data_IF_119566062147
#
_entry.id   IF_119566062147
#
_cell.length_a   1.000
_cell.length_b   1.000
_cell.length_c   1.000
_cell.angle_alpha   90.00
_cell.angle_beta   90.00
_cell.angle_gamma   90.00
#
_symmetry.space_group_name_H-M   'P 1'
#
loop_
_entity.id
_entity.type
_entity.pdbx_description
1 polymer ?
#
# COMPACT_ATOMS: atom_id res chain seq x y z
N UNK A 1 -29.68 -12.73 1.27
CA UNK A 1 -29.90 -11.81 2.24
C UNK A 1 -29.53 -10.27 0.92
N UNK A 2 -30.80 -9.22 1.54
CA UNK A 2 -30.80 -8.34 0.85
C UNK A 2 -29.23 -7.68 1.18
N UNK A 3 -28.94 -6.92 0.07
CA UNK A 3 -27.44 -5.41 -0.19
C UNK A 3 -28.26 -4.26 0.62
N UNK A 4 -27.33 -4.08 1.68
CA UNK A 4 -27.07 -2.65 2.22
C UNK A 4 -26.66 -1.63 1.62
N UNK A 5 -25.20 -2.03 1.38
CA UNK A 5 -24.13 -0.49 0.98
C UNK A 5 -22.77 -1.79 0.18
N UNK A 6 -21.94 -0.45 -0.33
CA UNK A 6 -21.26 -0.90 -0.36
C UNK A 6 -20.35 0.07 -0.35
N UNK A 7 -18.58 0.23 -0.31
CA UNK A 7 -18.21 1.32 -0.54
C UNK A 7 -16.43 0.60 -0.14
N UNK A 8 -15.65 1.62 -1.80
CA UNK A 8 -14.64 0.72 -2.29
C UNK A 8 -13.81 1.91 -1.68
N UNK A 9 -12.13 1.67 -1.65
CA UNK A 9 -11.09 3.25 -1.88
C UNK A 9 -11.09 3.33 -3.03
N UNK A 10 -10.49 4.82 -3.49
CA UNK A 10 -10.08 5.02 -4.54
C UNK A 10 -8.50 4.88 -4.75
N UNK A 11 -7.96 3.88 -4.24
CA UNK A 11 -6.36 3.50 -4.42
C UNK A 11 -6.13 2.86 -5.45
N UNK A 12 -7.06 2.86 -6.30
CA UNK A 12 -6.19 1.61 -7.09
C UNK A 12 -4.82 1.91 -7.94
N UNK A 13 -4.79 2.73 -8.30
CA UNK A 13 -3.40 3.47 -8.39
C UNK A 13 -2.08 2.90 -7.80
N UNK A 14 -2.44 3.06 -6.80
CA UNK A 14 -1.45 2.14 -5.79
C UNK A 14 -1.18 0.93 -5.50
N UNK A 15 -2.09 0.13 -6.66
CA UNK A 15 -2.34 -1.26 -6.73
C UNK A 15 -3.29 -1.95 -6.06
N UNK A 16 -3.82 -1.52 -4.19
CA UNK A 16 -4.54 -1.93 -3.67
C UNK A 16 -5.61 -1.44 -3.41
N UNK A 17 -6.92 -2.02 -3.19
CA UNK A 17 -8.02 -1.46 -2.76
C UNK A 17 -8.88 -2.08 -1.82
N UNK A 18 -9.61 -1.46 -0.55
CA UNK A 18 -10.09 -1.93 0.58
C UNK A 18 -11.86 -1.95 0.06
N UNK A 19 -12.14 -3.22 -0.35
CA UNK A 19 -13.68 -3.25 -0.23
C UNK A 19 -14.62 -3.69 0.69
N UNK A 20 -15.44 -2.78 0.87
CA UNK A 20 -16.53 -3.37 2.46
C UNK A 20 -18.10 -3.77 1.51
N UNK A 21 -18.71 -4.43 1.84
CA UNK A 21 -20.14 -5.26 1.28
C UNK A 21 -20.84 -5.17 2.48
N UNK A 22 -22.05 -4.86 2.52
CA UNK A 22 -22.98 -4.90 3.82
C UNK A 22 -24.24 -6.03 3.21
N UNK A 23 -24.38 -7.11 4.28
CA UNK A 23 -25.69 -7.25 3.78
C UNK A 23 -26.99 -7.52 4.93
N UNK A 24 -28.00 -7.85 4.57
CA UNK A 24 -28.90 -8.19 6.16
C UNK A 24 -29.84 -9.22 5.17
N UNK A 25 -30.16 -9.64 6.48
CA UNK A 25 -31.11 -10.96 6.47
C UNK A 25 -32.23 -11.15 7.80
N UNK A 26 -33.15 -10.44 7.55
CA UNK A 26 -33.76 -10.21 9.23
C UNK A 26 -33.15 -9.38 10.35
N UNK A 27 -32.75 -10.00 11.17
CA UNK A 27 -31.84 -10.18 12.04
C UNK A 27 -30.53 -10.02 12.02
N UNK A 28 -29.95 -10.85 11.29
CA UNK A 28 -28.61 -11.07 10.88
C UNK A 28 -28.42 -10.12 9.54
N UNK A 29 -27.03 -9.37 10.21
CA UNK A 29 -26.45 -8.37 9.67
C UNK A 29 -24.63 -8.65 9.37
N UNK A 30 -24.65 -8.97 7.61
CA UNK A 30 -22.90 -9.35 7.60
C UNK A 30 -22.50 -8.21 6.92
N UNK A 31 -20.93 -8.00 7.29
CA UNK A 31 -20.35 -7.21 6.82
C UNK A 31 -18.61 -7.80 6.11
N UNK A 32 -18.83 -7.76 5.00
CA UNK A 32 -17.83 -8.37 4.16
C UNK A 32 -16.51 -7.32 3.93
N UNK A 33 -15.19 -7.87 4.01
CA UNK A 33 -14.12 -7.07 3.85
C UNK A 33 -13.12 -7.50 2.89
N UNK A 34 -12.76 -7.05 1.96
CA UNK A 34 -11.74 -7.71 0.64
C UNK A 34 -10.97 -6.86 1.01
N UNK A 35 -9.19 -6.91 1.07
CA UNK A 35 -8.59 -6.48 0.39
C UNK A 35 -8.30 -7.26 -1.35
N UNK A 36 -7.83 -6.10 -1.97
CA UNK A 36 -8.02 -6.33 -3.23
C UNK A 36 -6.58 -5.66 -3.87
N UNK A 37 -5.73 -6.59 -4.00
CA UNK A 37 -4.50 -6.49 -5.03
C UNK A 37 -4.54 -6.56 -6.27
N UNK A 38 -4.38 -5.38 -7.36
CA UNK A 38 -4.66 -5.86 -8.70
C UNK A 38 -3.39 -5.83 -9.51
N UNK A 39 -2.43 -6.25 -8.90
CA UNK A 39 -1.06 -6.07 -9.37
C UNK A 39 -0.68 -7.79 -10.00
N UNK A 40 -0.81 -8.48 -8.89
CA UNK A 40 -0.30 -10.19 -8.78
C UNK A 40 -1.04 -11.19 -7.87
N UNK A 41 -2.20 -10.81 -7.00
CA UNK A 41 -2.74 -11.26 -5.62
C UNK A 41 -4.24 -11.79 -5.98
N UNK A 42 -4.98 -10.13 -6.78
CA UNK A 42 -6.63 -10.14 -6.66
C UNK A 42 -7.15 -10.17 -5.39
N UNK A 43 -7.72 -11.09 -4.74
CA UNK A 43 -8.62 -11.12 -3.46
C UNK A 43 -7.19 -11.58 -2.40
N UNK A 44 -6.40 -10.87 -2.21
CA UNK A 44 -5.32 -10.45 -0.89
C UNK A 44 -5.85 -11.08 0.48
N UNK A 45 -6.75 -10.70 1.10
CA UNK A 45 -7.54 -10.83 2.41
C UNK A 45 -9.11 -10.67 2.11
N UNK A 46 -9.58 -11.11 3.41
CA UNK A 46 -10.81 -11.71 3.47
C UNK A 46 -11.03 -11.98 5.01
N UNK A 47 -12.35 -11.06 5.29
CA UNK A 47 -12.75 -11.11 6.83
C UNK A 47 -14.42 -10.56 6.82
N UNK A 48 -15.09 -11.39 7.33
CA UNK A 48 -16.19 -11.26 7.62
C UNK A 48 -16.95 -10.87 9.02
N UNK A 49 -17.44 -10.24 9.50
CA UNK A 49 -18.45 -9.83 10.70
C UNK A 49 -19.93 -10.17 10.66
N UNK A 50 -20.93 -10.47 11.22
CA UNK A 50 -21.86 -10.99 12.08
C UNK A 50 -22.21 -10.54 12.89
N UNK A 51 -23.48 -9.41 13.00
CA UNK A 51 -23.78 -8.74 14.02
C UNK A 51 -22.47 -7.38 15.20
N UNK A 52 -21.93 -7.55 14.45
CA UNK A 52 -20.52 -6.70 14.78
C UNK A 52 -21.15 -5.55 15.54
N UNK A 53 -20.34 -5.00 16.85
CA UNK A 53 -20.31 -4.09 17.26
C UNK A 53 -19.95 -2.67 16.36
N UNK A 54 -20.10 -1.51 16.42
CA UNK A 54 -19.56 -0.36 15.47
C UNK A 54 -18.33 -0.28 15.96
N UNK A 55 -17.58 -0.35 17.29
CA UNK A 55 -16.29 -0.31 17.21
C UNK A 55 -15.53 -2.14 16.50
N UNK A 56 -16.11 -3.02 16.77
CA UNK A 56 -15.39 -3.79 15.64
C UNK A 56 -15.37 -3.45 14.38
N UNK A 57 -16.66 -2.79 13.93
CA UNK A 57 -17.03 -2.42 11.98
C UNK A 57 -15.72 -1.92 11.79
N UNK A 58 -15.81 -0.73 12.51
CA UNK A 58 -14.54 0.65 12.54
C UNK A 58 -13.18 0.13 12.61
N UNK A 59 -13.01 -0.50 13.92
CA UNK A 59 -11.70 -1.05 13.69
C UNK A 59 -11.07 -2.03 12.23
N UNK A 60 -11.62 -2.94 12.18
CA UNK A 60 -11.70 -3.67 10.67
C UNK A 60 -11.78 -3.19 9.85
N UNK A 61 -12.77 -1.91 9.68
CA UNK A 61 -12.19 -0.79 8.57
C UNK A 61 -11.28 -0.47 8.20
N UNK A 62 -10.76 0.14 9.15
CA UNK A 62 -8.99 1.19 9.99
C UNK A 62 -8.65 0.07 9.18
N UNK A 63 -8.39 -0.98 9.93
CA UNK A 63 -7.12 -2.14 9.76
C UNK A 63 -6.84 -2.21 8.21
N UNK A 64 -8.08 -2.63 7.25
CA UNK A 64 -8.24 -2.85 6.46
C UNK A 64 -7.57 -1.45 5.03
N UNK A 65 -8.34 -0.36 5.50
CA UNK A 65 -8.36 0.66 4.98
C UNK A 65 -7.72 1.68 5.04
N UNK A 66 -7.30 1.68 6.62
CA UNK A 66 -6.69 3.50 6.50
C UNK A 66 -5.40 3.88 6.66
N UNK A 67 -4.51 2.56 6.08
CA UNK A 67 -3.11 2.50 5.29
C UNK A 67 -3.22 2.77 3.91
N UNK A 68 -4.41 3.10 2.95
CA UNK A 68 -4.64 2.96 2.26
C UNK A 68 -3.89 4.12 1.25
N UNK A 69 -4.15 5.57 1.86
CA UNK A 69 -3.86 6.71 1.70
C UNK A 69 -5.19 7.37 1.08
N UNK A 70 -5.95 6.86 0.63
CA UNK A 70 -7.32 6.87 -0.06
C UNK A 70 -8.76 7.31 -0.07
N UNK A 71 -9.47 7.72 -0.10
CA UNK A 71 -10.81 8.04 0.47
C UNK A 71 -11.65 6.92 -0.09
N UNK A 72 -12.44 6.93 0.87
CA UNK A 72 -13.69 5.69 0.90
C UNK A 72 -15.33 6.53 -0.38
N UNK A 73 -15.42 5.63 -1.57
CA UNK A 73 -16.34 6.05 -2.16
C UNK A 73 -17.57 4.64 -2.11
N UNK A 74 -18.43 5.37 -2.14
CA UNK A 74 -19.98 4.37 -2.02
C UNK A 74 -20.19 3.93 -3.51
N UNK A 75 -20.46 2.41 -3.81
CA UNK A 75 -20.88 2.08 -5.22
C UNK A 75 -22.00 1.39 -4.84
N UNK A 76 -22.19 0.69 -5.74
CA UNK A 76 -23.87 0.10 -5.80
C UNK A 76 -23.55 -1.44 -6.04
N UNK A 77 -24.12 -2.29 -5.32
CA UNK A 77 -24.28 -3.49 -5.64
C UNK A 77 -23.63 -4.15 -6.98
N UNK A 78 -23.85 -4.30 -8.15
CA UNK A 78 -23.38 -4.54 -9.46
C UNK A 78 -22.03 -4.21 -9.13
N UNK A 79 -21.46 -2.78 -8.94
CA UNK A 79 -19.89 -2.04 -8.83
C UNK A 79 -19.55 -3.05 -8.11
N UNK A 80 -20.06 -3.20 -6.95
CA UNK A 80 -19.29 -4.33 -5.60
C UNK A 80 -18.83 -5.78 -6.22
N UNK A 81 -19.72 -6.19 -6.49
CA UNK A 81 -20.17 -7.45 -7.32
C UNK A 81 -19.26 -8.01 -8.48
N UNK A 82 -18.82 -7.18 -9.03
CA UNK A 82 -18.11 -6.73 -10.25
C UNK A 82 -16.68 -6.99 -9.80
N UNK A 83 -15.93 -5.96 -8.86
CA UNK A 83 -15.05 -5.95 -8.10
C UNK A 83 -14.54 -7.55 -8.15
N UNK A 84 -15.60 -8.30 -6.80
CA UNK A 84 -15.36 -9.47 -6.04
C UNK A 84 -14.94 -10.37 -7.23
N UNK A 85 -16.33 -10.79 -8.30
CA UNK A 85 -15.83 -11.22 -9.48
C UNK A 85 -14.91 -11.17 -10.59
N UNK A 86 -14.55 -10.06 -10.65
CA UNK A 86 -12.96 -10.07 -11.62
C UNK A 86 -11.85 -10.10 -10.82
N UNK A 87 -11.87 -9.89 -9.87
CA UNK A 87 -10.34 -9.70 -9.03
C UNK A 87 -10.46 -10.97 -8.51
N UNK A 88 -11.23 -11.89 -8.35
CA UNK A 88 -11.48 -13.37 -7.38
C UNK A 88 -11.17 -14.46 -8.71
N UNK A 89 -11.68 -14.24 -10.10
CA UNK A 89 -11.30 -14.95 -10.86
C UNK A 89 -9.45 -14.80 -11.33
N UNK A 90 -8.95 -13.63 -11.38
CA UNK A 90 -7.70 -13.17 -11.25
C UNK A 90 -7.05 -14.19 -10.24
N UNK A 91 -7.43 -14.34 -8.87
CA UNK A 91 -6.99 -14.88 -8.05
C UNK A 91 -6.43 -16.67 -8.72
N UNK A 92 -7.71 -16.62 -8.90
CA UNK A 92 -7.89 -18.21 -9.40
C UNK A 92 -6.78 -18.60 -10.87
N UNK A 93 -6.92 -17.41 -11.48
CA UNK A 93 -6.29 -17.22 -13.07
C UNK A 93 -4.64 -17.34 -12.82
N UNK A 94 -3.94 -16.46 -11.07
CA UNK A 94 -2.85 -16.28 -10.65
C UNK A 94 -2.22 -17.84 -9.92
N UNK A 95 -3.58 -18.66 -9.89
CA UNK A 95 -2.79 -19.87 -9.06
C UNK A 95 -2.86 -19.54 -7.78
N UNK A 96 -3.11 -18.29 -6.67
CA UNK A 96 -3.31 -18.11 -5.87
C UNK A 96 -4.17 -18.83 -4.81
N UNK A 97 -4.34 -18.70 -3.38
CA UNK A 97 -5.30 -18.85 -2.93
C UNK A 97 -6.61 -18.43 -2.43
N UNK A 98 -7.90 -18.53 -2.16
CA UNK A 98 -8.90 -17.39 -1.78
C UNK A 98 -8.55 -17.35 -0.64
N UNK A 99 -8.54 -16.18 0.07
CA UNK A 99 -8.77 -15.93 1.71
C UNK A 99 -10.34 -15.90 2.38
N UNK A 100 -9.62 -16.46 3.46
CA UNK A 100 -10.72 -16.42 4.43
C UNK A 100 -11.74 -17.46 4.25
N UNK A 101 -13.22 -17.20 5.06
CA UNK A 101 -14.24 -18.13 4.49
C UNK A 101 -14.71 -17.90 3.03
N UNK A 102 -14.07 -18.78 2.25
CA UNK A 102 -14.64 -18.70 0.76
C UNK A 102 -16.05 -18.90 0.34
N UNK A 103 -16.23 -20.03 1.06
CA UNK A 103 -17.92 -19.98 1.01
C UNK A 103 -19.10 -18.99 0.84
N UNK A 104 -18.48 -17.95 1.62
CA UNK A 104 -19.29 -16.19 1.68
C UNK A 104 -19.43 -15.65 0.45
N UNK A 105 -18.30 -15.86 -0.35
CA UNK A 105 -18.08 -15.06 -1.20
C UNK A 105 -17.85 -15.94 -2.70
N UNK A 106 -17.48 -17.75 -3.00
CA UNK A 106 -17.74 -17.73 -4.02
C UNK A 106 -18.65 -17.82 -4.88
N UNK A 107 -19.53 -17.59 -4.81
CA UNK A 107 -20.99 -17.71 -5.71
C UNK A 107 -20.65 -16.33 -6.56
N UNK A 108 -20.16 -15.17 -5.91
CA UNK A 108 -19.67 -14.46 -6.60
C UNK A 108 -18.55 -14.23 -7.92
N UNK A 109 -17.68 -14.94 -7.55
CA UNK A 109 -16.56 -15.12 -8.30
C UNK A 109 -17.09 -16.19 -9.19
N UNK A 110 -18.11 -17.16 -9.43
CA UNK A 110 -18.11 -18.33 -10.05
C UNK A 110 -19.82 -18.35 -10.79
N UNK A 111 -20.66 -17.51 -10.51
CA UNK A 111 -22.19 -17.50 -10.74
C UNK A 111 -22.25 -16.10 -10.65
N UNK A 112 -22.09 -15.02 -10.75
CA UNK A 112 -22.25 -13.44 -11.09
C UNK A 112 -21.85 -13.25 -12.03
N UNK A 113 -22.95 -12.71 -12.86
CA UNK A 113 -22.47 -11.96 -14.18
C UNK A 113 -22.14 -10.47 -13.98
N UNK A 114 -21.27 -9.95 -14.54
CA UNK A 114 -20.99 -8.41 -14.23
C UNK A 114 -22.10 -7.95 -15.54
N UNK A 115 -22.62 -6.70 -15.27
CA UNK A 115 -23.77 -5.68 -15.94
C UNK A 115 -22.26 -4.71 -16.57
N UNK A 116 -21.36 -4.21 -15.73
CA UNK A 116 -20.33 -3.08 -16.35
C UNK A 116 -19.35 -3.75 -16.64
N UNK A 117 -18.51 -3.61 -17.18
CA UNK A 117 -17.41 -3.46 -17.51
C UNK A 117 -16.28 -2.84 -16.52
N UNK A 118 -14.85 -3.19 -16.15
CA UNK A 118 -14.39 -3.36 -15.03
C UNK A 118 -13.72 -1.87 -15.41
N UNK A 119 -13.29 -1.77 -16.30
CA UNK A 119 -12.22 0.08 -17.27
C UNK A 119 -14.02 1.07 -16.50
N UNK A 120 -14.73 0.67 -16.87
CA UNK A 120 -15.79 1.28 -16.06
C UNK A 120 -15.71 1.73 -14.77
N UNK A 121 -15.32 1.24 -13.92
CA UNK A 121 -14.75 1.27 -12.79
C UNK A 121 -13.97 2.30 -12.74
N UNK A 122 -12.82 2.25 -13.33
CA UNK A 122 -11.80 3.37 -13.20
C UNK A 122 -11.97 4.63 -12.83
N UNK A 123 -13.00 5.54 -13.26
CA UNK A 123 -13.27 6.94 -12.49
C UNK A 123 -13.41 6.77 -10.89
N UNK A 124 -13.79 5.86 -10.70
CA UNK A 124 -14.02 5.69 -9.57
C UNK A 124 -13.54 5.11 -8.30
N UNK A 125 -12.52 4.27 -9.02
CA UNK A 125 -11.55 2.92 -7.97
C UNK A 125 -10.18 4.04 -8.11
N UNK A 126 -9.98 4.96 -9.29
CA UNK A 126 -8.56 5.74 -9.49
C UNK A 126 -8.71 7.06 -8.35
N UNK A 127 -8.20 7.51 -8.07
CA UNK A 127 -8.47 9.47 -7.58
C UNK A 127 -8.15 9.62 -8.75
N UNK A 128 -8.59 10.94 -8.83
CA UNK A 128 -8.29 11.83 -9.77
C UNK A 128 -7.12 12.38 -9.24
N UNK A 129 -6.43 12.73 -10.78
CA UNK A 129 -4.66 12.61 -11.10
C UNK A 129 -4.93 14.15 -11.00
N UNK A 130 -3.33 15.32 -10.72
CA UNK A 130 -3.74 16.83 -10.59
C UNK A 130 -2.38 17.09 -11.14
N UNK A 131 -1.84 16.29 -11.13
CA UNK A 131 -0.40 16.84 -11.85
C UNK A 131 -0.05 15.69 -13.11
N UNK A 132 1.10 16.11 -14.03
CA UNK A 132 1.67 15.60 -15.00
C UNK A 132 3.04 14.16 -13.85
N UNK A 133 3.02 14.78 -13.40
CA UNK A 133 4.13 13.97 -12.57
C UNK A 133 3.54 12.82 -11.88
N UNK A 134 2.69 13.25 -11.26
CA UNK A 134 1.80 12.35 -9.84
C UNK A 134 1.17 11.18 -11.41
N UNK A 135 0.93 11.54 -12.65
CA UNK A 135 0.83 10.89 -12.93
C UNK A 135 1.41 9.64 -14.07
N UNK A 136 2.80 10.76 -14.53
CA UNK A 136 3.72 9.75 -14.56
C UNK A 136 4.60 9.10 -13.68
N UNK A 137 4.15 9.39 -12.38
CA UNK A 137 4.63 8.14 -11.14
C UNK A 137 4.07 6.80 -11.00
N UNK A 138 2.58 7.45 -11.01
CA UNK A 138 1.46 6.16 -10.75
C UNK A 138 1.57 5.28 -12.13
N UNK A 139 2.14 5.45 -13.61
CA UNK A 139 2.02 5.07 -14.94
C UNK A 139 3.80 4.64 -14.60
N UNK A 140 4.33 4.84 -14.16
CA UNK A 140 6.13 4.13 -13.67
C UNK A 140 5.42 2.95 -12.69
N UNK A 141 4.76 3.10 -11.82
CA UNK A 141 4.61 2.32 -10.76
C UNK A 141 3.39 0.97 -11.38
N UNK A 142 2.99 1.08 -12.59
CA UNK A 142 1.25 0.47 -12.71
C UNK A 142 2.90 -0.64 -13.78
N UNK A 143 3.77 0.26 -14.55
CA UNK A 143 4.75 -0.81 -15.78
C UNK A 143 5.51 -1.41 -14.87
N UNK A 144 6.18 -0.77 -13.82
CA UNK A 144 6.94 -2.09 -13.13
C UNK A 144 6.06 -2.97 -12.55
N UNK A 145 5.16 -2.80 -11.54
CA UNK A 145 4.39 -3.83 -11.22
C UNK A 145 3.97 -5.04 -12.67
N UNK A 146 3.82 -4.47 -13.85
CA UNK A 146 3.11 -5.26 -14.87
C UNK A 146 1.64 -5.20 -14.60
N UNK A 147 1.21 -4.18 -14.49
CA UNK A 147 -0.66 -3.88 -14.25
C UNK A 147 -0.96 -3.53 -15.86
N UNK A 148 -1.45 -4.40 -16.35
CA UNK A 148 -1.42 -4.69 -17.47
C UNK A 148 -2.98 -3.91 -18.04
N UNK A 149 -4.23 -3.87 -16.90
CA UNK A 149 -5.43 -2.91 -16.67
C UNK A 149 -5.07 -1.65 -16.66
N UNK A 150 -4.10 -1.09 -15.87
CA UNK A 150 -4.03 0.06 -15.61
C UNK A 150 -3.83 0.43 -16.70
N UNK A 151 -2.44 0.16 -17.14
CA UNK A 151 -1.54 0.31 -18.67
C UNK A 151 -2.61 0.58 -19.57
N UNK A 152 -3.69 -0.37 -19.89
CA UNK A 152 -4.56 -0.28 -20.96
C UNK A 152 -5.62 0.75 -20.57
N UNK A 153 -5.91 1.06 -19.57
CA UNK A 153 -7.14 2.07 -19.30
C UNK A 153 -6.48 3.41 -19.91
N UNK A 154 -4.94 3.64 -19.20
CA UNK A 154 -4.25 5.01 -18.89
C UNK A 154 -3.67 4.96 -20.40
N UNK A 155 -3.06 4.31 -22.27
CA UNK A 155 -2.68 4.42 -23.15
C UNK A 155 -3.56 4.39 -24.39
N UNK A 156 -3.23 5.33 -25.28
CA UNK A 156 -3.91 5.40 -26.67
C UNK A 156 -4.03 3.95 -27.19
N UNK A 157 -2.69 3.60 -27.22
CA UNK A 157 -2.45 2.51 -27.52
C UNK A 157 -2.17 1.19 -27.09
N UNK A 158 -2.99 0.06 -27.19
CA UNK A 158 -2.71 -1.08 -26.47
C UNK A 158 -1.55 -2.00 -26.73
N UNK A 159 -1.15 -1.90 -27.37
CA UNK A 159 0.38 -2.65 -27.08
C UNK A 159 1.44 -2.51 -26.04
N UNK A 160 0.79 -0.77 -25.45
CA UNK A 160 1.75 -0.31 -24.07
C UNK A 160 1.37 -1.46 -22.99
N UNK A 161 0.53 -1.86 -23.02
CA UNK A 161 -0.45 -2.41 -21.81
C UNK A 161 0.36 -3.96 -22.05
N UNK A 162 0.96 -4.41 -23.05
CA UNK A 162 1.84 -5.35 -23.24
C UNK A 162 2.95 -5.27 -23.11
N UNK A 163 3.80 -4.01 -22.97
CA UNK A 163 5.26 -4.10 -22.81
C UNK A 163 5.56 -4.36 -21.37
N UNK A 164 6.73 -5.09 -20.90
CA UNK A 164 6.98 -5.47 -19.75
C UNK A 164 8.93 -5.70 -19.78
N UNK A 165 8.98 -5.12 -18.45
CA UNK A 165 10.66 -4.74 -18.31
C UNK A 165 11.24 -6.04 -17.12
N UNK A 166 10.13 -5.95 -16.17
CA UNK A 166 10.16 -7.32 -14.95
C UNK A 166 10.10 -8.64 -15.75
N UNK A 167 10.45 -9.76 -14.99
CA UNK A 167 9.99 -10.68 -14.73
C UNK A 167 8.75 -11.47 -14.04
N UNK A 168 8.40 -10.54 -12.80
CA UNK A 168 6.84 -10.77 -12.12
C UNK A 168 6.93 -9.21 -12.15
N UNK A 169 5.67 -9.09 -11.21
CA UNK A 169 4.98 -8.17 -10.77
C UNK A 169 6.42 -7.03 -9.70
N UNK A 170 6.48 -6.47 -10.21
CA UNK A 170 7.99 -5.46 -9.31
C UNK A 170 7.43 -4.69 -8.71
N UNK A 171 8.55 -4.14 -7.68
CA UNK A 171 8.28 -3.09 -6.75
C UNK A 171 9.23 -2.00 -7.21
N UNK A 172 8.24 -0.74 -7.70
CA UNK A 172 9.02 0.52 -7.75
C UNK A 172 9.81 1.00 -6.23
N UNK A 173 11.33 1.12 -6.20
CA UNK A 173 11.95 1.70 -5.28
C UNK A 173 11.80 3.38 -5.11
N UNK A 174 12.17 3.49 -6.77
CA UNK A 174 12.48 5.13 -6.75
C UNK A 174 12.42 5.68 -7.93
N UNK A 175 11.60 6.45 -8.53
CA UNK A 175 11.50 7.55 -9.79
C UNK A 175 11.57 9.11 -9.51
N UNK A 176 12.68 9.59 -10.69
CA UNK A 176 13.33 10.43 -10.80
C UNK A 176 12.34 11.06 -12.47
N UNK A 177 11.51 12.18 -12.10
CA UNK A 177 10.66 12.93 -13.26
C UNK A 177 11.83 13.36 -13.85
N UNK A 178 11.99 13.95 -14.95
CA UNK A 178 12.66 15.07 -15.56
C UNK A 178 11.58 15.20 -17.19
N UNK A 179 11.10 16.42 -16.83
CA UNK A 179 10.21 17.13 -17.90
C UNK A 179 11.48 17.53 -19.45
N UNK A 180 11.44 16.93 -20.14
CA UNK A 180 11.82 17.43 -21.51
C UNK A 180 11.61 18.73 -22.39
N UNK A 181 10.21 18.46 -22.55
CA UNK A 181 8.87 19.10 -22.97
C UNK A 181 8.02 19.46 -22.33
N UNK A 182 6.65 19.73 -23.14
CA UNK A 182 5.35 19.84 -22.43
C UNK A 182 4.58 18.50 -22.49
N UNK A 183 4.68 17.33 -23.35
CA UNK A 183 4.31 16.44 -23.30
C UNK A 183 5.37 15.20 -23.21
N UNK A 184 7.14 15.51 -23.58
CA UNK A 184 7.65 14.36 -22.71
C UNK A 184 8.17 14.42 -21.39
N UNK A 185 8.33 13.62 -20.90
CA UNK A 185 9.19 12.91 -19.83
C UNK A 185 10.09 12.23 -19.68
N UNK A 186 11.32 11.95 -19.24
CA UNK A 186 12.48 11.27 -18.98
C UNK A 186 12.18 10.77 -17.27
N UNK A 187 12.31 9.21 -17.05
CA UNK A 187 12.33 8.87 -15.66
C UNK A 187 13.34 8.04 -15.68
N UNK A 188 14.27 8.23 -14.48
CA UNK A 188 15.08 7.60 -13.65
C UNK A 188 14.58 6.84 -12.88
N UNK A 189 14.65 5.10 -13.47
CA UNK A 189 13.81 4.34 -12.47
C UNK A 189 14.82 3.72 -11.69
N UNK A 190 14.48 2.72 -10.21
CA UNK A 190 15.41 1.78 -9.69
C UNK A 190 13.86 1.05 -9.20
N UNK A 191 14.00 -0.20 -9.06
CA UNK A 191 12.71 -1.12 -8.59
C UNK A 191 13.62 -2.83 -8.17
N UNK A 192 12.97 -3.30 -7.29
CA UNK A 192 12.84 -4.60 -7.29
C UNK A 192 12.00 -5.68 -8.07
N UNK A 193 12.87 -6.60 -8.60
CA UNK A 193 12.57 -7.60 -9.48
C UNK A 193 12.61 -8.98 -8.60
N UNK A 194 11.99 -9.93 -9.13
CA UNK A 194 12.62 -11.55 -8.52
C UNK A 194 14.30 -12.01 -8.43
N UNK A 195 15.17 -11.26 -9.07
CA UNK A 195 16.55 -11.40 -8.63
C UNK A 195 17.55 -10.64 -8.36
N UNK A 196 16.54 -9.33 -8.02
CA UNK A 196 17.39 -8.13 -7.34
C UNK A 196 16.91 -7.20 -7.97
N UNK A 197 17.82 -6.08 -7.90
CA UNK A 197 17.64 -4.57 -7.85
C UNK A 197 17.84 -4.23 -9.56
N UNK A 198 17.22 -3.35 -10.11
CA UNK A 198 17.33 -2.64 -11.34
C UNK A 198 17.18 -1.55 -11.50
N UNK A 199 17.97 -0.43 -12.55
CA UNK A 199 17.52 0.82 -12.89
C UNK A 199 17.54 0.30 -14.58
N UNK A 200 16.83 1.53 -14.94
CA UNK A 200 16.12 1.76 -16.19
C UNK A 200 16.13 3.06 -16.22
N UNK A 201 15.70 3.79 -17.52
CA UNK A 201 15.05 4.86 -18.10
C UNK A 201 14.06 4.52 -18.64
N UNK A 202 13.03 5.62 -18.36
CA UNK A 202 11.64 5.78 -18.94
C UNK A 202 11.27 6.67 -19.89
N UNK A 203 10.78 6.74 -21.15
CA UNK A 203 10.67 7.93 -21.85
C UNK A 203 9.14 7.89 -21.93
N UNK A 204 8.00 8.97 -21.10
CA UNK A 204 6.62 8.95 -21.95
C UNK A 204 6.63 10.36 -22.32
N UNK A 205 5.72 9.87 -23.48
CA UNK A 205 5.28 11.31 -24.18
C UNK A 205 3.37 10.93 -23.71
N UNK A 206 3.07 11.89 -23.17
CA UNK A 206 0.97 12.08 -22.32
C UNK A 206 0.37 12.45 -23.04
N UNK A 207 -0.47 12.89 -23.24
CA UNK A 207 -1.62 13.80 -23.27
C UNK A 207 -2.70 14.27 -22.27
N UNK A 208 -2.76 15.33 -22.03
CA UNK A 208 -4.07 15.65 -21.03
C UNK A 208 -5.77 16.25 -21.51
N UNK A 209 -6.05 15.69 -22.03
CA UNK A 209 -7.82 15.44 -23.03
C UNK A 209 -9.08 14.92 -21.96
N UNK A 210 -9.84 16.26 -22.25
CA UNK A 210 -11.50 15.24 -21.68
C UNK A 210 -11.17 15.66 -20.03
N UNK A 211 -9.91 16.01 -18.99
CA UNK A 211 -9.89 15.87 -18.09
C UNK A 211 -9.32 14.47 -17.36
N UNK A 212 -8.69 14.19 -18.83
CA UNK A 212 -8.42 12.67 -18.62
C UNK A 212 -6.81 13.04 -18.93
N UNK A 213 -5.89 11.80 -18.16
CA UNK A 213 -4.44 11.70 -18.64
C UNK A 213 -4.25 10.41 -19.59
N UNK A 214 -3.39 10.43 -20.52
CA UNK A 214 -2.91 9.30 -21.25
C UNK A 214 -1.87 8.96 -21.51
N UNK A 215 -1.05 8.23 -22.06
CA UNK A 215 -0.08 8.04 -22.89
C UNK A 215 -0.08 7.62 -24.04
N UNK A 216 0.69 8.38 -24.54
CA UNK A 216 0.65 8.30 -26.53
C UNK A 216 1.68 7.23 -27.03
N UNK A 217 2.58 7.31 -25.95
CA UNK A 217 4.05 6.50 -26.52
C UNK A 217 4.81 5.92 -24.59
N UNK A 218 5.56 5.11 -25.05
CA UNK A 218 6.27 5.03 -23.68
C UNK A 218 7.22 4.16 -24.33
N UNK A 219 8.65 4.47 -24.32
CA UNK A 219 9.82 3.60 -24.69
C UNK A 219 10.80 3.36 -23.41
N UNK A 220 11.79 2.36 -23.23
CA UNK A 220 12.43 2.34 -22.27
C UNK A 220 13.79 1.55 -22.76
N UNK A 221 14.85 1.84 -21.95
CA UNK A 221 15.95 1.23 -21.97
C UNK A 221 16.06 -0.09 -21.61
N UNK A 222 17.31 -0.63 -21.80
CA UNK A 222 17.56 -2.27 -21.72
C UNK A 222 17.38 -1.74 -19.39
N UNK A 223 17.66 -2.93 -18.59
CA UNK A 223 17.73 -3.08 -17.17
C UNK A 223 19.32 -3.26 -17.03
N UNK A 224 19.54 -2.49 -16.24
CA UNK A 224 21.17 -2.38 -15.50
C UNK A 224 20.99 -3.10 -13.93
N UNK A 225 21.74 -3.81 -13.69
CA UNK A 225 21.41 -4.24 -12.09
C UNK A 225 22.17 -3.26 -11.18
N UNK A 226 22.07 -2.95 -9.71
CA UNK A 226 22.55 -2.79 -9.01
C UNK A 226 22.90 -3.44 -7.51
N UNK A 227 23.71 -3.40 -7.16
CA UNK A 227 24.26 -3.54 -5.80
C UNK A 227 23.01 -3.19 -4.36
N UNK A 228 22.39 -4.69 -3.50
CA UNK A 228 22.04 -4.28 -2.27
C UNK A 228 22.24 -2.64 -1.67
N UNK A 229 23.49 -2.94 -1.24
CA UNK A 229 24.26 -1.16 -0.73
C UNK A 229 24.07 -0.07 -1.68
N UNK A 230 24.06 -0.05 -2.73
CA UNK A 230 24.01 1.08 -3.47
C UNK A 230 22.59 1.77 -3.86
N UNK A 231 21.27 0.52 -3.64
CA UNK A 231 20.12 0.52 -3.86
C UNK A 231 19.87 1.11 -2.41
N UNK A 232 20.26 0.84 -0.86
CA UNK A 232 19.76 1.36 0.05
C UNK A 232 20.09 2.84 0.45
N UNK A 233 21.31 3.33 -0.18
CA UNK A 233 21.99 4.63 -0.24
C UNK A 233 21.34 5.39 -1.00
N UNK A 234 20.13 4.60 -2.39
CA UNK A 234 19.57 5.38 -3.14
C UNK A 234 18.17 5.95 -2.50
N UNK A 235 17.92 4.54 -1.82
CA UNK A 235 16.48 5.18 -1.13
C UNK A 235 16.07 5.37 0.01
N UNK A 236 17.53 5.48 1.08
CA UNK A 236 17.68 5.99 2.26
C UNK A 236 17.37 7.48 2.95
N UNK A 237 16.64 7.68 3.91
CA UNK A 237 16.71 9.07 4.48
C UNK A 237 16.52 9.35 5.81
N UNK A 238 16.74 10.19 6.42
CA UNK A 238 17.40 10.51 7.76
C UNK A 238 16.08 10.14 8.42
N UNK A 239 16.72 9.38 9.85
CA UNK A 239 15.57 9.04 10.78
C UNK A 239 15.44 9.11 11.89
N UNK A 240 14.50 9.23 12.89
CA UNK A 240 14.78 9.78 14.36
C UNK A 240 14.02 8.51 14.75
N UNK A 241 14.89 7.99 16.17
CA UNK A 241 14.64 6.25 16.67
C UNK A 241 14.28 6.86 17.75
N UNK A 242 12.95 7.26 18.73
CA UNK A 242 12.64 6.77 19.61
C UNK A 242 12.94 5.83 20.92
N UNK A 243 13.32 5.18 21.37
CA UNK A 243 12.98 4.22 22.50
C UNK A 243 12.24 4.44 23.53
N UNK A 244 11.85 3.40 24.02
CA UNK A 244 10.42 3.51 25.09
C UNK A 244 11.03 1.91 26.24
N UNK A 245 11.28 2.18 27.25
CA UNK A 245 11.08 0.70 27.95
C UNK A 245 9.50 0.33 28.46
N UNK A 246 9.09 -0.96 28.40
CA UNK A 246 8.08 -1.03 28.25
C UNK A 246 7.60 -1.69 29.40
N UNK A 247 6.17 -1.01 30.24
CA UNK A 247 5.57 -2.07 31.40
C UNK A 247 4.39 -2.63 30.75
N UNK A 248 3.94 -3.67 31.40
CA UNK A 248 3.27 -4.91 30.94
C UNK A 248 2.78 -5.13 29.30
N UNK A 249 4.08 -5.04 28.83
CA UNK A 249 4.45 -5.42 27.51
C UNK A 249 3.09 -6.00 26.90
N UNK A 250 2.32 -7.23 27.24
CA UNK A 250 1.62 -7.90 26.35
C UNK A 250 0.02 -6.59 26.48
N UNK A 251 0.01 -6.21 27.88
CA UNK A 251 -1.19 -5.16 27.74
C UNK A 251 -0.88 -3.97 26.78
N UNK A 252 0.29 -3.39 26.57
CA UNK A 252 0.36 -2.57 26.12
C UNK A 252 0.07 -3.00 24.34
N UNK A 253 1.06 -4.15 23.73
CA UNK A 253 0.50 -4.16 22.21
C UNK A 253 -0.79 -4.27 22.16
N UNK A 254 -1.57 -5.44 22.68
CA UNK A 254 -3.01 -5.07 22.54
C UNK A 254 -3.61 -3.98 22.63
N UNK A 255 -3.23 -2.83 23.24
CA UNK A 255 -3.90 -1.84 23.53
C UNK A 255 -3.08 -0.97 22.37
N UNK A 256 -2.29 -0.78 22.25
CA UNK A 256 -1.50 -0.25 21.19
C UNK A 256 -1.96 -0.52 19.72
N UNK A 257 -2.09 -1.81 19.14
CA UNK A 257 -2.59 -2.31 18.33
C UNK A 257 -3.84 -2.18 18.00
N UNK A 258 -5.02 -2.29 19.01
CA UNK A 258 -6.40 -1.93 19.71
C UNK A 258 -6.93 -0.27 18.77
N UNK A 259 -5.99 0.58 19.33
CA UNK A 259 -5.74 2.27 18.85
C UNK A 259 -5.29 2.86 17.95
N UNK A 260 -4.71 1.77 17.20
CA UNK A 260 -4.04 2.13 15.91
C UNK A 260 -4.04 1.44 14.91
N UNK A 261 -5.23 0.62 14.93
CA UNK A 261 -5.59 -0.19 13.65
C UNK A 261 -5.32 -0.20 12.47
N UNK A 262 -5.00 0.77 11.87
CA UNK A 262 -4.40 0.51 10.45
C UNK A 262 -2.70 0.53 10.56
N UNK A 263 -2.34 0.53 11.37
CA UNK A 263 -0.90 -0.25 11.54
C UNK A 263 -0.96 -1.34 10.93
N UNK A 264 -0.15 -1.96 10.23
CA UNK A 264 0.31 -3.48 9.52
C UNK A 264 1.01 -3.77 10.48
N UNK A 265 0.81 -5.24 11.01
CA UNK A 265 1.39 -6.05 11.87
C UNK A 265 2.02 -6.73 11.41
N UNK A 266 3.33 -7.15 11.91
CA UNK A 266 4.01 -8.05 11.24
C UNK A 266 4.90 -8.96 12.43
N UNK A 267 4.60 -10.47 12.80
CA UNK A 267 5.20 -10.93 14.23
C UNK A 267 6.23 -11.72 13.68
N UNK A 268 7.69 -11.48 13.73
CA UNK A 268 8.78 -11.80 13.13
C UNK A 268 9.06 -12.64 14.95
N UNK A 269 10.66 -13.44 14.34
CA UNK A 269 10.96 -14.21 15.47
C UNK A 269 11.50 -13.74 16.85
N UNK A 270 12.02 -11.93 16.98
CA UNK A 270 12.76 -11.87 17.54
C UNK A 270 11.52 -10.57 18.42
N UNK A 271 10.24 -10.51 17.65
CA UNK A 271 9.59 -9.32 18.13
C UNK A 271 8.06 -8.54 17.01
N UNK A 272 7.75 -7.95 16.94
CA UNK A 272 6.55 -7.53 16.17
C UNK A 272 7.10 -6.17 15.86
N UNK A 273 6.29 -6.02 14.55
CA UNK A 273 7.33 -4.81 13.93
C UNK A 273 5.42 -4.32 13.01
N UNK A 274 5.32 -2.76 13.02
CA UNK A 274 4.19 -2.41 12.91
C UNK A 274 4.33 -1.42 11.81
N UNK A 275 4.13 -1.74 10.73
CA UNK A 275 4.44 -0.35 9.40
C UNK A 275 3.14 0.53 9.53
N UNK A 276 3.32 1.88 9.74
CA UNK A 276 2.49 3.37 9.58
C UNK A 276 2.56 3.92 8.21
N UNK A 277 1.70 3.66 7.08
CA UNK A 277 1.59 4.51 5.85
C UNK A 277 1.05 5.57 6.20
N UNK A 278 1.33 6.48 5.36
CA UNK A 278 1.08 8.00 5.43
C UNK A 278 -0.77 7.90 4.81
N UNK A 279 -1.32 8.85 5.79
CA UNK A 279 -2.88 8.59 5.17
C UNK A 279 -3.05 9.22 4.10
N UNK A 280 -2.25 10.11 2.95
CA UNK A 280 -2.24 10.49 1.92
C UNK A 280 -1.16 9.91 0.91
N UNK A 281 -1.30 10.28 -0.71
CA UNK A 281 -0.61 9.76 -1.27
C UNK A 281 0.30 11.12 -2.13
N UNK A 282 0.24 12.15 -1.34
CA UNK A 282 1.05 13.14 -2.08
C UNK A 282 2.19 13.33 -2.57
N UNK A 283 3.00 12.46 -1.84
CA UNK A 283 4.73 11.97 -2.14
C UNK A 283 4.88 11.58 -3.80
N UNK A 284 3.82 10.93 -3.99
CA UNK A 284 3.46 10.61 -5.80
C UNK A 284 3.59 12.20 -6.84
N UNK A 285 3.43 13.25 -5.75
CA UNK A 285 3.62 14.40 -6.56
C UNK A 285 4.87 15.16 -6.66
N UNK A 286 5.84 14.48 -6.54
CA UNK A 286 7.08 15.21 -6.28
C UNK A 286 8.28 14.66 -7.73
N UNK A 287 8.55 15.59 -7.88
CA UNK A 287 9.82 15.05 -9.17
C UNK A 287 10.52 13.77 -9.29
N UNK A 288 10.59 13.70 -7.43
CA UNK A 288 11.76 12.44 -6.86
C UNK A 288 10.51 11.52 -6.04
N UNK A 289 10.44 10.26 -6.52
CA UNK A 289 9.55 9.73 -5.67
C UNK A 289 10.50 8.06 -4.91
N UNK A 290 10.02 8.41 -4.13
CA UNK A 290 11.25 7.40 -3.51
C UNK A 290 9.84 6.49 -2.10
N UNK A 291 9.82 4.53 -2.39
CA UNK A 291 8.95 4.28 -1.71
C UNK A 291 9.08 4.19 -0.38
N UNK A 292 10.13 4.92 0.31
CA UNK A 292 10.06 5.06 1.71
C UNK A 292 9.13 6.40 2.34
N UNK A 293 8.74 6.92 1.23
CA UNK A 293 8.06 8.01 1.37
C UNK A 293 6.14 8.00 1.90
N UNK A 294 6.08 6.34 1.50
CA UNK A 294 4.98 5.85 1.80
C UNK A 294 4.74 5.64 3.16
N UNK A 295 5.88 5.36 4.49
CA UNK A 295 6.42 5.44 5.72
C UNK A 295 6.16 6.83 6.25
N UNK A 296 5.01 7.08 7.02
CA UNK A 296 5.55 7.73 8.59
C UNK A 296 5.87 7.48 9.51
N UNK A 297 5.77 6.36 9.81
CA UNK A 297 6.70 5.41 11.07
C UNK A 297 6.87 3.98 11.16
N UNK A 298 7.55 3.84 11.48
CA UNK A 298 8.01 1.95 12.00
C UNK A 298 8.32 1.64 13.49
N UNK A 299 7.49 1.04 13.92
CA UNK A 299 7.11 0.79 15.34
C UNK A 299 7.29 -0.61 15.63
N UNK A 300 9.13 -1.07 16.62
CA UNK A 300 9.19 -2.27 16.81
C UNK A 300 9.03 -2.56 17.63
N UNK A 301 8.68 -4.08 18.75
CA UNK A 301 8.95 -4.28 19.57
C UNK A 301 9.43 -5.16 19.51
N UNK A 302 10.54 -5.39 20.52
CA UNK A 302 11.23 -6.29 21.01
C UNK A 302 12.21 -6.55 22.52
N UNK A 303 11.83 -7.53 23.23
CA UNK A 303 12.00 -7.63 24.33
C UNK A 303 10.82 -6.75 25.36
N UNK A 304 11.87 -5.97 26.07
CA UNK A 304 10.89 -4.53 27.04
C UNK A 304 11.14 -3.53 26.76
N UNK A 305 11.53 -3.46 24.64
CA UNK A 305 11.95 -2.11 24.29
C UNK A 305 10.98 -2.18 23.11
N UNK A 306 10.12 -0.65 22.97
CA UNK A 306 9.45 -0.22 21.97
C UNK A 306 10.31 0.54 21.63
N UNK A 307 10.19 0.47 20.11
CA UNK A 307 11.23 1.49 18.88
C UNK A 307 10.46 2.55 18.40
N UNK A 308 10.27 3.77 17.59
CA UNK A 308 9.87 4.32 17.25
C UNK A 308 10.41 5.43 16.15
N UNK A 309 10.32 4.94 14.71
CA UNK A 309 11.00 5.95 14.06
C UNK A 309 10.20 6.29 13.21
N UNK A 310 10.54 7.69 12.89
CA UNK A 310 9.94 8.11 12.02
C UNK A 310 11.08 9.23 11.15
N UNK A 311 10.18 9.63 10.23
CA UNK A 311 11.25 10.43 8.98
C UNK A 311 11.21 12.30 8.72
N UNK A 312 9.88 12.80 9.78
CA UNK A 312 10.04 13.78 9.47
C UNK A 312 10.06 14.44 10.92
N UNK A 313 10.16 15.73 11.19
CA UNK A 313 10.25 16.60 12.57
C UNK A 313 8.45 16.50 13.08
N UNK A 314 7.71 16.54 12.25
CA UNK A 314 6.15 17.04 12.16
C UNK A 314 5.28 15.62 12.90
N UNK A 315 6.41 14.41 12.13
CA UNK A 315 5.87 13.11 12.75
C UNK A 315 6.25 12.48 14.20
N UNK A 316 7.37 12.78 13.84
CA UNK A 316 8.50 12.21 15.28
C UNK A 316 7.84 13.20 16.78
N UNK A 317 7.07 14.57 16.38
CA UNK A 317 6.85 15.24 17.58
C UNK A 317 4.72 14.96 17.71
N UNK A 318 4.32 14.90 16.98
CA UNK A 318 2.88 13.83 16.75
C UNK A 318 2.79 12.28 17.58
N UNK A 319 3.71 11.65 16.75
CA UNK A 319 3.56 10.45 17.38
C UNK A 319 4.15 10.22 19.14
N UNK A 320 5.01 10.72 19.38
CA UNK A 320 5.85 11.31 20.74
C UNK A 320 4.87 11.64 21.08
N UNK A 321 4.21 12.45 21.18
CA UNK A 321 3.10 13.31 21.98
C UNK A 321 2.09 12.15 22.24
N UNK A 322 1.83 11.88 20.85
CA UNK A 322 -0.06 10.89 21.15
C UNK A 322 0.34 9.02 22.05
N UNK A 323 1.66 8.99 21.82
CA UNK A 323 2.69 7.48 22.64
C UNK A 323 2.48 8.23 24.04
N UNK A 324 2.82 9.37 24.84
CA UNK A 324 2.63 9.84 25.86
C UNK A 324 1.49 10.01 26.47
N UNK A 325 0.56 10.60 25.84
CA UNK A 325 -0.97 11.10 26.21
C UNK A 325 -1.56 9.43 26.14
N UNK A 326 -1.70 8.32 25.38
CA UNK A 326 -2.13 7.02 25.66
C UNK A 326 -1.66 5.93 26.25
N UNK A 327 -0.63 6.32 26.07
CA UNK A 327 0.36 4.91 27.10
C UNK A 327 1.57 4.98 27.72
N UNK A 328 1.21 6.72 28.58
CA UNK A 328 2.33 6.79 29.92
C UNK A 328 1.73 5.79 30.85
N UNK A 329 1.59 5.03 31.60
CA UNK A 329 1.32 4.53 31.97
C UNK A 329 2.08 2.90 31.49
N UNK A 330 2.24 2.57 30.84
CA UNK A 330 2.92 1.59 30.27
C UNK A 330 4.11 1.56 29.38
N UNK A 331 4.79 2.82 28.94
CA UNK A 331 6.20 3.62 28.73
C UNK A 331 6.52 4.24 29.28
N UNK A 332 8.23 4.30 29.17
CA UNK A 332 9.45 5.13 30.26
C UNK A 332 9.85 5.28 28.29
N UNK A 333 10.00 7.04 28.24
CA UNK A 333 11.12 7.25 27.81
C UNK A 333 12.57 7.25 27.99
N UNK A 334 13.13 6.48 27.23
CA UNK A 334 14.68 6.28 27.59
C UNK A 334 15.09 7.57 26.56
N UNK A 335 15.77 7.19 25.53
CA UNK A 335 16.22 8.02 24.34
C UNK A 335 15.85 8.29 23.53
N UNK A 336 16.33 9.47 22.31
CA UNK A 336 15.66 9.68 20.86
C UNK A 336 16.79 10.03 20.18
N UNK A 337 17.32 9.34 19.29
CA UNK A 337 18.85 9.14 18.12
C UNK A 337 18.39 9.38 16.79
N UNK A 338 19.17 10.57 16.28
CA UNK A 338 19.19 11.01 15.07
C UNK A 338 19.97 9.87 14.27
N UNK A 339 19.64 9.46 12.77
CA UNK A 339 20.94 8.88 12.11
C UNK A 339 20.16 9.65 10.79
N UNK A 340 21.38 9.19 9.84
CA UNK A 340 21.53 10.27 8.66
C UNK A 340 20.31 9.24 7.74
N UNK A 341 20.52 8.22 7.53
CA UNK A 341 20.07 6.92 7.12
C UNK A 341 18.65 6.03 7.80
N UNK A 342 18.36 5.53 7.22
CA UNK A 342 17.39 4.30 7.81
C UNK A 342 18.08 3.54 8.41
N UNK A 343 17.13 3.28 9.79
CA UNK A 343 18.63 2.20 10.69
C UNK A 343 17.36 1.09 11.42
N UNK A 344 16.23 1.36 11.37
CA UNK A 344 15.52 0.91 12.24
C UNK A 344 14.95 -0.48 11.91
N UNK A 345 14.70 -0.53 10.67
CA UNK A 345 14.44 -1.18 9.31
C UNK A 345 15.32 -2.40 9.34
N UNK A 346 17.19 -1.79 9.19
CA UNK A 346 17.79 -2.74 8.85
C UNK A 346 18.34 -3.34 10.18
N UNK A 347 18.20 -2.85 11.43
CA UNK A 347 17.92 -3.45 12.57
C UNK A 347 16.99 -4.91 12.92
N UNK A 348 15.91 -4.26 12.73
CA UNK A 348 14.85 -6.05 12.31
C UNK A 348 15.00 -6.76 11.32
N UNK A 349 15.33 -6.24 10.39
CA UNK A 349 16.24 -7.62 9.00
C UNK A 349 17.58 -8.00 9.63
N UNK A 350 18.50 -8.06 10.20
CA UNK A 350 19.97 -8.35 10.41
C UNK A 350 19.49 -9.22 11.81
N UNK A 351 18.40 -9.41 12.33
CA UNK A 351 17.69 -10.45 13.59
C UNK A 351 19.06 -10.21 14.69
N UNK A 352 19.53 -8.75 14.45
CA UNK A 352 20.47 -8.69 16.22
C UNK A 352 19.24 -8.54 17.48
N UNK A 353 19.94 -9.17 18.54
CA UNK A 353 19.13 -9.32 19.61
C UNK A 353 19.30 -7.88 20.83
N UNK A 354 20.30 -6.97 20.29
CA UNK A 354 20.59 -5.79 20.84
C UNK A 354 20.51 -4.67 19.81
N UNK A 355 20.11 -3.78 20.15
CA UNK A 355 20.38 -2.39 19.11
C UNK A 355 21.62 -1.68 19.35
N UNK A 356 21.67 -1.19 20.45
CA UNK A 356 23.59 -0.89 20.51
C UNK A 356 24.27 -2.14 19.69
N UNK A 357 24.68 -3.06 20.17
CA UNK A 357 25.22 -4.17 19.66
C UNK A 357 25.27 -4.03 18.18
N UNK A 358 23.85 -3.40 17.71
CA UNK A 358 23.83 -3.57 16.09
C UNK A 358 24.80 -2.30 15.43
N UNK A 359 24.73 -1.11 16.13
CA UNK A 359 25.48 0.22 15.79
C UNK A 359 26.39 0.12 16.24
N UNK A 360 27.46 -0.97 16.98
CA UNK A 360 28.55 -0.94 16.86
C UNK A 360 29.76 -1.66 16.11
#
# INVERSE_FOLDING_TARGET
MNFIFAKVTNSRLMGSMGLIIGWEDKDDVLYQYFLIDAEGLGIADYVSLRNASYEELNREQERLMGGLGADRIQITEDEALTLVNYYGNKTIYWEKDLPGEISEYIDFIKNYKPTIDIFDLYPKICKKIDTDIEFINYMTMRFIAWDKDSLKYFSNNEDIASMHITNINGALLKNKVTKKDDSMYICDVLYEDNDGYYTCKLAFHINYENDQYKINSLMFTDKEGMYDFEVFDEISKSEYVAIYDLKEKDDFIDKFYKLNPFVLKSDLDLGTLFTRFNFDNNHVKEDVYVINNDLSALYYQMKDQFFVATYNEKDRLYINKLLQCNFSDYIDFKEELFFEQNVLYEFVECESEDFYDFLG
#
